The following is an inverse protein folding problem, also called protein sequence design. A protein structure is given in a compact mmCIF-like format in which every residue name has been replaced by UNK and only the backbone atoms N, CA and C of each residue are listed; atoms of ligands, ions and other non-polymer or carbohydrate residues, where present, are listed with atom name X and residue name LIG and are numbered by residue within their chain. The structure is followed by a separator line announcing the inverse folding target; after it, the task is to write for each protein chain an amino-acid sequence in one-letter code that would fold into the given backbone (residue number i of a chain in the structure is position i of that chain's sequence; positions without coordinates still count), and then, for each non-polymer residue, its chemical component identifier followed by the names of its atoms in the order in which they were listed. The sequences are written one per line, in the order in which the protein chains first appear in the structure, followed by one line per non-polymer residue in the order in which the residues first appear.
data_IF_820629433233
#
_entry.id   IF_820629433233
#
_cell.length_a   1.000
_cell.length_b   1.000
_cell.length_c   1.000
_cell.angle_alpha   90.00
_cell.angle_beta   90.00
_cell.angle_gamma   90.00
#
_symmetry.space_group_name_H-M   'P 1'
#
loop_
_entity.id
_entity.type
_entity.pdbx_description
1 polymer ?
#
# COMPACT_ATOMS: atom_id res chain seq x y z
N UNK A 1 17.68 -7.84 11.02
CA UNK A 1 17.80 -6.79 10.04
C UNK A 1 18.19 -5.39 10.60
N UNK A 2 18.86 -4.08 9.88
CA UNK A 2 19.77 -3.76 10.54
C UNK A 2 19.17 -2.44 11.25
N UNK A 3 20.19 -1.36 12.38
CA UNK A 3 19.22 -0.27 13.37
C UNK A 3 18.65 0.41 12.01
N UNK A 4 19.08 1.28 11.02
CA UNK A 4 18.41 1.80 9.87
C UNK A 4 17.42 1.49 9.80
N UNK A 5 16.80 0.28 9.52
CA UNK A 5 15.72 -0.50 8.92
C UNK A 5 14.64 -0.21 9.96
N UNK A 6 14.65 -0.33 11.11
CA UNK A 6 13.97 -0.51 12.50
C UNK A 6 13.36 0.63 13.11
N UNK A 7 14.80 1.53 13.16
CA UNK A 7 14.18 3.10 14.08
C UNK A 7 14.24 3.79 13.02
N UNK A 8 15.05 4.30 12.21
CA UNK A 8 15.37 5.67 11.20
C UNK A 8 14.50 5.46 10.04
N UNK A 9 14.53 4.55 9.03
CA UNK A 9 13.40 4.34 8.14
C UNK A 9 12.04 4.69 7.92
N UNK A 10 10.86 4.56 9.59
CA UNK A 10 9.89 4.59 9.13
C UNK A 10 9.58 6.21 9.67
N UNK A 11 10.79 6.72 10.33
CA UNK A 11 10.64 8.23 10.08
C UNK A 11 10.62 8.82 9.56
N UNK A 12 11.72 8.52 8.21
CA UNK A 12 11.86 9.15 6.88
C UNK A 12 10.92 8.76 5.94
N UNK A 13 10.48 7.58 5.79
CA UNK A 13 9.26 7.25 5.47
C UNK A 13 7.90 8.09 5.64
N UNK A 14 7.61 7.87 6.91
CA UNK A 14 6.21 9.06 7.37
C UNK A 14 6.64 10.23 7.01
N UNK A 15 8.14 11.17 6.96
CA UNK A 15 7.75 12.77 6.46
C UNK A 15 7.45 12.17 5.24
N UNK A 16 8.21 11.57 3.92
CA UNK A 16 8.37 11.49 2.75
C UNK A 16 6.43 10.94 2.33
N UNK A 17 6.27 10.15 2.95
CA UNK A 17 5.03 9.93 2.58
C UNK A 17 3.65 10.16 2.92
N UNK A 18 4.07 11.62 3.76
CA UNK A 18 3.24 12.96 4.22
C UNK A 18 3.13 14.23 3.72
N UNK A 19 3.52 14.23 2.02
CA UNK A 19 3.54 15.42 1.52
C UNK A 19 1.79 16.19 1.06
N UNK A 20 1.97 17.34 0.75
CA UNK A 20 0.56 17.65 0.38
C UNK A 20 0.57 16.97 -1.14
N UNK A 21 0.97 16.32 -1.85
CA UNK A 21 0.78 15.28 -2.97
C UNK A 21 -0.05 14.02 -2.71
N UNK A 22 0.44 13.17 -1.60
CA UNK A 22 0.00 12.28 -1.19
C UNK A 22 -1.05 12.31 -0.04
N UNK A 23 -1.37 13.49 0.42
CA UNK A 23 -2.29 13.86 1.25
C UNK A 23 -3.74 13.85 0.23
N UNK A 24 -3.37 14.46 -1.24
CA UNK A 24 -4.48 14.85 -1.93
C UNK A 24 -4.75 13.39 -2.98
N UNK A 25 -4.32 12.03 -2.45
CA UNK A 25 -4.02 10.88 -3.34
C UNK A 25 -4.66 10.17 -2.39
N UNK A 26 -4.59 9.93 -0.90
CA UNK A 26 -5.26 9.01 0.24
C UNK A 26 -6.86 9.02 0.15
N UNK A 27 -7.35 10.69 0.25
CA UNK A 27 -8.70 10.72 -0.16
C UNK A 27 -9.24 9.93 -1.13
N UNK A 28 -9.03 9.70 -2.59
CA UNK A 28 -9.64 9.26 -3.66
C UNK A 28 -9.21 7.88 -3.63
N UNK A 29 -8.09 6.83 -3.12
CA UNK A 29 -7.76 5.61 -3.04
C UNK A 29 -8.73 4.99 -1.93
N UNK A 30 -8.82 5.91 -0.72
CA UNK A 30 -9.65 5.31 0.10
C UNK A 30 -10.91 5.37 -0.04
N UNK A 31 -11.90 6.52 -1.23
CA UNK A 31 -13.00 6.60 -1.18
C UNK A 31 -13.63 5.20 -1.75
N UNK A 32 -15.01 4.79 -1.12
CA UNK A 32 -15.63 3.56 -1.74
C UNK A 32 -15.32 2.54 -1.03
N UNK A 33 -14.14 2.50 0.20
CA UNK A 33 -13.83 1.38 1.83
C UNK A 33 -15.23 1.65 2.60
N UNK A 34 -15.64 0.01 2.59
CA UNK A 34 -16.64 0.37 3.45
C UNK A 34 -16.60 -1.06 4.51
N UNK A 35 -17.58 -0.98 5.43
CA UNK A 35 -17.40 -2.73 5.86
C UNK A 35 -16.11 -2.91 7.31
N UNK A 36 -15.65 -4.25 6.77
CA UNK A 36 -14.40 -4.91 7.17
C UNK A 36 -13.48 -4.56 6.36
N UNK A 37 -12.17 -3.95 6.59
CA UNK A 37 -10.85 -3.68 5.86
C UNK A 37 -9.53 -4.16 6.39
N UNK A 38 -9.36 -5.01 5.52
CA UNK A 38 -7.47 -5.09 5.79
C UNK A 38 -6.67 -3.50 4.96
N UNK A 39 -6.28 -3.44 5.97
CA UNK A 39 -4.52 -2.31 4.82
C UNK A 39 -3.49 -2.88 5.44
N UNK A 40 -2.51 -3.15 4.05
CA UNK A 40 -1.58 -4.06 4.27
C UNK A 40 -0.73 -2.64 4.29
N UNK A 41 0.50 -3.03 4.61
CA UNK A 41 1.45 -1.76 5.24
C UNK A 41 1.20 -0.28 5.84
N UNK A 42 -0.04 -0.84 6.73
CA UNK A 42 -0.46 -0.05 7.64
C UNK A 42 0.19 1.49 7.95
N UNK A 43 1.59 1.17 8.51
CA UNK A 43 2.60 1.87 8.56
C UNK A 43 2.57 2.97 9.46
N UNK A 44 2.63 4.35 9.43
CA UNK A 44 2.39 4.99 10.73
C UNK A 44 0.52 5.51 10.45
N UNK A 45 -0.11 5.42 10.01
CA UNK A 45 -1.74 5.66 10.33
C UNK A 45 -1.83 6.81 9.35
N UNK A 46 -0.91 6.98 8.29
CA UNK A 46 -1.38 7.98 7.49
C UNK A 46 -2.81 8.23 6.58
N UNK A 47 -3.57 6.69 6.65
CA UNK A 47 -5.08 6.69 6.15
C UNK A 47 -6.10 7.01 7.28
N UNK A 48 -5.65 7.06 8.44
CA UNK A 48 -6.65 7.01 9.11
C UNK A 48 -7.76 8.02 9.21
N UNK A 49 -7.27 9.46 8.84
CA UNK A 49 -7.82 10.58 8.58
C UNK A 49 -8.98 10.44 7.26
N UNK A 50 -9.03 9.24 6.64
CA UNK A 50 -9.55 9.29 5.20
C UNK A 50 -10.31 8.17 5.26
N UNK A 51 -10.37 7.52 6.30
CA UNK A 51 -11.83 6.41 5.94
C UNK A 51 -12.79 7.05 6.02
N UNK A 52 -13.62 6.31 4.60
CA UNK A 52 -15.21 6.86 4.94
C UNK A 52 -16.10 6.28 5.79
N UNK A 53 -17.02 7.09 6.87
CA UNK A 53 -18.11 6.62 7.63
C UNK A 53 -18.43 5.29 7.72
N UNK A 54 -18.35 4.89 6.55
CA UNK A 54 -19.25 3.29 5.96
C UNK A 54 -18.01 2.31 6.61
N UNK A 55 -16.99 2.35 7.00
CA UNK A 55 -15.64 1.44 7.42
C UNK A 55 -15.88 0.97 8.59
N UNK A 56 -16.59 0.34 9.27
CA UNK A 56 -16.56 -0.32 10.41
C UNK A 56 -15.56 -0.59 10.96
N UNK A 57 -14.19 -0.98 10.58
CA UNK A 57 -13.39 -1.62 11.45
C UNK A 57 -12.48 -1.72 10.62
N UNK A 58 -10.56 -1.43 10.58
CA UNK A 58 -9.40 -1.67 9.98
C UNK A 58 -8.28 -2.78 10.75
N UNK A 59 -8.18 -3.77 10.02
CA UNK A 59 -6.96 -4.76 10.66
C UNK A 59 -5.70 -4.50 9.89
N UNK A 60 -4.99 -3.51 10.39
CA UNK A 60 -3.75 -3.28 9.87
C UNK A 60 -2.67 -4.21 10.08
N UNK A 61 -2.07 -4.41 8.91
CA UNK A 61 -0.84 -5.05 8.90
C UNK A 61 0.18 -4.15 8.60
N UNK A 62 1.30 -4.37 9.62
CA UNK A 62 2.58 -3.79 10.02
C UNK A 62 3.33 -4.03 10.62
N UNK A 63 4.48 -4.27 10.29
CA UNK A 63 5.91 -5.41 10.75
C UNK A 63 6.61 -4.27 11.74
N UNK A 64 6.43 -2.88 11.15
CA UNK A 64 7.19 -1.98 12.11
C UNK A 64 6.32 -1.48 13.51
N UNK A 65 7.05 -2.17 14.43
CA UNK A 65 7.02 -1.08 15.78
C UNK A 65 7.03 0.32 16.32
N UNK A 66 8.00 0.32 15.63
CA UNK A 66 8.02 2.25 15.54
C UNK A 66 7.27 2.88 14.74
N UNK A 67 6.77 2.20 13.28
CA UNK A 67 5.96 2.22 12.49
C UNK A 67 4.20 2.72 13.56
N UNK A 68 4.17 1.81 14.33
CA UNK A 68 2.84 1.40 15.46
C UNK A 68 3.01 2.75 16.33
N UNK A 69 4.22 2.89 16.64
CA UNK A 69 4.16 3.70 17.94
C UNK A 69 3.71 4.88 17.30
N UNK A 70 4.54 5.65 16.01
CA UNK A 70 4.06 6.45 15.30
C UNK A 70 2.92 6.91 15.14
N UNK A 71 1.98 5.74 14.72
CA UNK A 71 0.31 6.10 14.66
C UNK A 71 -0.22 6.35 15.42
N UNK A 72 0.35 6.52 17.10
CA UNK A 72 -0.31 6.13 17.80
C UNK A 72 -1.44 7.37 18.34
N UNK A 73 -1.08 8.69 18.14
CA UNK A 73 -1.88 10.17 17.46
C UNK A 73 -2.76 10.11 16.60
N UNK A 74 -2.74 9.08 16.05
CA UNK A 74 -3.70 9.16 14.63
C UNK A 74 -4.92 8.05 15.09
N UNK A 75 -4.16 6.59 15.22
CA UNK A 75 -5.00 5.78 16.05
C UNK A 75 -5.77 6.68 17.19
N UNK A 76 -5.54 7.35 18.45
CA UNK A 76 -6.24 8.12 19.23
C UNK A 76 -7.21 9.22 18.60
N UNK A 77 -7.06 9.86 17.83
CA UNK A 77 -8.17 10.63 16.83
C UNK A 77 -8.78 9.84 15.97
N UNK A 78 -8.54 8.42 15.68
CA UNK A 78 -9.16 7.85 14.42
C UNK A 78 -11.05 7.30 14.88
N UNK A 79 -11.82 7.82 14.20
CA UNK A 79 -13.03 7.50 14.61
C UNK A 79 -13.29 5.90 14.15
N UNK A 80 -12.30 5.46 13.15
CA UNK A 80 -13.14 3.91 13.12
C UNK A 80 -11.87 3.35 14.09
N UNK A 81 -12.59 2.39 14.47
CA UNK A 81 -11.82 0.78 15.12
C UNK A 81 -10.57 0.43 14.43
N UNK A 82 -9.51 0.37 14.68
CA UNK A 82 -8.00 -0.65 14.50
C UNK A 82 -7.94 -1.35 15.27
N UNK A 83 -7.38 -2.64 14.56
CA UNK A 83 -6.48 -3.42 15.20
C UNK A 83 -5.51 -4.00 14.44
N UNK A 84 -4.62 -4.99 15.43
CA UNK A 84 -3.43 -5.23 14.31
C UNK A 84 -4.02 -6.48 13.73
N UNK A 85 -4.20 -6.86 12.58
CA UNK A 85 -4.56 -7.79 12.28
C UNK A 85 -3.23 -8.66 11.44
N UNK A 86 -2.03 -8.55 11.96
CA UNK A 86 -0.58 -9.33 11.51
C UNK A 86 0.54 -8.34 11.13
N UNK A 87 1.47 -9.52 10.96
CA UNK A 87 2.92 -8.83 10.74
C UNK A 87 3.22 -8.08 8.99
N UNK A 88 2.61 -9.22 8.13
CA UNK A 88 3.42 -9.41 7.21
C UNK A 88 2.22 -9.69 5.84
N UNK A 89 2.01 -8.93 5.04
CA UNK A 89 1.11 -9.01 4.01
C UNK A 89 1.46 -10.13 2.99
N UNK A 90 2.09 -10.85 3.32
CA UNK A 90 2.65 -12.33 2.64
C UNK A 90 2.17 -13.42 3.18
N UNK A 91 1.64 -13.28 4.30
CA UNK A 91 0.95 -14.01 5.19
C UNK A 91 -0.09 -13.54 6.45
N UNK A 92 -1.71 -13.50 6.16
CA UNK A 92 -2.08 -13.05 6.99
C UNK A 92 -3.15 -13.76 7.88
N UNK A 93 -2.65 -13.50 9.30
CA UNK A 93 -3.40 -14.53 10.22
C UNK A 93 -4.89 -13.90 10.26
N UNK A 94 -6.02 -14.42 9.19
CA UNK A 94 -6.83 -13.61 9.49
C UNK A 94 -7.93 -14.37 8.42
N UNK A 95 -8.74 -15.01 8.30
CA UNK A 95 -10.19 -15.47 7.97
C UNK A 95 -9.89 -15.60 6.31
N UNK A 96 -10.44 -16.21 5.84
CA UNK A 96 -10.75 -16.29 3.91
C UNK A 96 -11.88 -15.73 3.83
N UNK A 97 -12.14 -14.97 3.02
CA UNK A 97 -13.53 -14.15 2.42
C UNK A 97 -14.48 -13.86 3.31
N UNK A 98 -13.52 -12.82 4.56
CA UNK A 98 -14.38 -12.23 5.52
C UNK A 98 -14.81 -10.48 5.20
N UNK A 99 -13.70 -10.21 4.89
CA UNK A 99 -13.61 -8.69 4.16
C UNK A 99 -13.94 -7.68 3.21
N UNK A 100 -14.90 -6.29 3.26
CA UNK A 100 -15.28 -6.10 1.91
C UNK A 100 -14.49 -5.59 1.47
N UNK A 101 -13.06 -5.32 1.72
CA UNK A 101 -12.39 -4.42 1.32
C UNK A 101 -10.35 -5.00 1.46
N UNK A 102 -9.74 -4.75 0.71
CA UNK A 102 -8.35 -4.62 1.35
C UNK A 102 -7.66 -3.24 0.51
N UNK A 103 -6.84 -2.59 1.25
CA UNK A 103 -6.18 -1.53 0.80
C UNK A 103 -4.56 -1.47 1.35
N UNK A 104 -3.81 -1.14 -0.17
CA UNK A 104 -2.92 -0.83 -0.35
C UNK A 104 -1.85 0.52 -0.68
N UNK A 105 -1.19 1.05 0.25
CA UNK A 105 -0.84 2.08 -0.27
C UNK A 105 0.49 2.54 -0.39
N UNK A 106 1.41 2.44 -1.54
CA UNK A 106 2.56 1.93 -1.59
C UNK A 106 3.81 1.27 -0.52
N UNK A 107 2.80 -0.01 -0.97
CA UNK A 107 3.81 -0.96 0.13
C UNK A 107 4.17 -2.05 -0.39
N UNK A 108 3.34 -2.77 -1.84
CA UNK A 108 2.91 -3.89 -2.43
C UNK A 108 4.02 -3.35 -3.34
N UNK A 109 4.85 -2.17 -3.85
CA UNK A 109 6.01 -1.98 -4.57
C UNK A 109 7.29 -2.34 -3.23
N UNK A 110 7.19 -2.63 -2.06
CA UNK A 110 8.24 -2.80 -0.92
C UNK A 110 8.10 -4.42 -0.79
N UNK A 111 7.32 -4.77 -0.38
CA UNK A 111 6.86 -6.30 -0.16
C UNK A 111 7.88 -7.93 -0.97
N UNK A 112 8.55 -8.19 -0.77
CA UNK A 112 9.59 -9.25 -0.85
C UNK A 112 9.18 -9.86 -2.25
N UNK A 113 8.04 -10.64 -1.70
CA UNK A 113 6.54 -11.45 -2.48
C UNK A 113 5.49 -10.86 -2.42
N UNK A 114 5.51 -10.23 -3.98
CA UNK A 114 4.06 -9.50 -4.09
C UNK A 114 3.14 -10.47 -4.72
N UNK A 115 3.20 -11.55 -5.17
CA UNK A 115 2.65 -12.67 -5.50
C UNK A 115 1.92 -13.34 -4.11
N UNK A 116 2.63 -13.72 -3.20
CA UNK A 116 2.37 -14.29 -1.98
C UNK A 116 1.10 -13.26 -1.40
N UNK A 117 1.62 -12.01 -1.12
CA UNK A 117 0.80 -10.85 -0.94
C UNK A 117 -0.40 -10.41 -1.69
N UNK A 118 -0.30 -10.66 -2.97
CA UNK A 118 -1.71 -10.44 -3.80
C UNK A 118 -2.29 -11.56 -3.08
N UNK A 119 -1.70 -13.20 -3.97
CA UNK A 119 -2.49 -14.28 -3.04
C UNK A 119 -3.47 -14.38 -1.32
N UNK A 120 -2.94 -13.59 -0.48
CA UNK A 120 -3.43 -13.69 0.40
C UNK A 120 -4.43 -12.30 0.68
N UNK A 121 -4.11 -11.29 -0.43
CA UNK A 121 -5.21 -10.07 -0.40
C UNK A 121 -6.83 -11.03 -1.00
N UNK A 122 -6.34 -11.55 -2.09
CA UNK A 122 -7.38 -12.38 -2.64
C UNK A 122 -7.97 -13.26 -1.94
N UNK A 123 -7.18 -13.99 -1.41
CA UNK A 123 -8.24 -15.23 0.00
C UNK A 123 -8.94 -14.39 1.04
N UNK A 124 -8.56 -13.69 1.65
CA UNK A 124 -9.19 -12.70 2.75
C UNK A 124 -10.26 -11.80 2.27
N UNK A 125 -10.23 -11.37 0.71
CA UNK A 125 -11.48 -10.80 0.59
C UNK A 125 -12.72 -11.51 -0.04
N UNK A 126 -14.07 -10.86 0.60
CA UNK A 126 -15.37 -11.31 0.20
C UNK A 126 -15.25 -11.78 -1.21
N UNK A 127 -16.63 -12.90 -2.02
CA UNK A 127 -16.29 -12.37 -3.28
C UNK A 127 -16.30 -11.57 -3.77
N UNK A 128 -17.42 -10.60 -3.43
CA UNK A 128 -17.45 -9.53 -3.67
C UNK A 128 -17.15 -7.91 -3.49
N UNK A 129 -16.25 -8.54 -2.46
CA UNK A 129 -14.59 -7.29 -2.01
C UNK A 129 -13.78 -7.02 -2.65
N UNK A 130 -12.93 -5.67 -2.59
CA UNK A 130 -12.66 -4.87 -3.07
C UNK A 130 -11.06 -4.45 -3.18
N UNK A 131 -10.25 -4.46 -4.29
CA UNK A 131 -8.60 -4.08 -3.61
C UNK A 131 -8.66 -2.60 -4.35
N UNK A 132 -8.36 -2.01 -3.21
CA UNK A 132 -8.06 -0.75 -3.80
C UNK A 132 -6.64 -0.23 -3.05
N UNK A 133 -6.04 0.51 -4.00
CA UNK A 133 -4.03 0.28 -4.39
C UNK A 133 -3.60 1.28 -5.05
N UNK A 134 -2.77 2.05 -4.39
CA UNK A 134 -2.11 3.25 -5.01
C UNK A 134 -0.63 2.93 -4.83
N UNK A 135 -0.05 2.41 -5.83
CA UNK A 135 1.34 1.82 -5.33
C UNK A 135 2.49 2.61 -6.23
N UNK A 136 3.67 2.42 -6.37
CA UNK A 136 5.05 3.00 -7.53
C UNK A 136 4.92 1.72 -8.44
N UNK A 137 5.37 1.93 -9.42
CA UNK A 137 5.86 0.90 -10.59
C UNK A 137 6.13 1.38 -11.59
N UNK A 138 6.94 0.47 -12.59
CA UNK A 138 7.30 0.45 -13.75
C UNK A 138 6.54 1.55 -14.73
N UNK A 139 7.34 2.50 -15.10
CA UNK A 139 6.64 3.78 -16.06
C UNK A 139 6.88 3.27 -17.74
N UNK A 140 5.61 3.29 -18.59
CA UNK A 140 6.10 3.15 -20.09
C UNK A 140 6.65 3.66 -20.86
N UNK A 141 7.17 5.04 -20.44
CA UNK A 141 8.60 5.82 -20.88
C UNK A 141 9.79 4.85 -20.99
N UNK A 142 10.16 4.42 -22.06
CA UNK A 142 11.47 3.54 -22.51
C UNK A 142 12.85 4.41 -21.37
N UNK A 143 12.92 5.52 -21.56
CA UNK A 143 13.72 6.78 -21.19
C UNK A 143 14.03 6.36 -19.87
N UNK A 144 12.56 6.91 -18.66
CA UNK A 144 12.69 6.69 -17.58
C UNK A 144 12.76 5.14 -17.10
N UNK A 145 12.36 4.35 -17.63
CA UNK A 145 12.26 2.83 -17.14
C UNK A 145 13.66 2.64 -17.19
N UNK A 146 14.63 2.48 -17.92
CA UNK A 146 16.24 2.16 -18.11
C UNK A 146 16.41 2.85 -16.76
N UNK A 147 16.31 4.31 -16.52
CA UNK A 147 16.49 5.20 -14.94
C UNK A 147 16.21 4.22 -14.08
N UNK A 148 14.96 4.03 -13.78
CA UNK A 148 14.64 3.58 -13.07
C UNK A 148 15.02 1.78 -12.47
N UNK A 149 15.53 1.14 -13.41
CA UNK A 149 16.46 -0.30 -13.38
C UNK A 149 17.52 -0.29 -12.95
N UNK A 150 18.45 0.69 -13.50
CA UNK A 150 19.73 1.61 -12.82
C UNK A 150 19.98 1.89 -11.17
N UNK A 151 18.32 2.85 -10.78
CA UNK A 151 18.68 3.22 -9.74
C UNK A 151 18.07 2.42 -8.57
N UNK A 152 17.28 0.83 -9.21
CA UNK A 152 16.47 -0.27 -8.47
C UNK A 152 16.72 -0.47 -7.58
N UNK A 153 18.70 -0.98 -7.69
CA UNK A 153 19.51 -1.49 -6.19
C UNK A 153 19.92 -0.61 -5.74
N UNK A 154 19.77 0.77 -5.71
CA UNK A 154 20.26 1.65 -4.60
C UNK A 154 18.95 1.53 -3.82
N UNK A 155 17.68 2.20 -4.59
CA UNK A 155 16.56 2.56 -4.27
C UNK A 155 15.89 1.22 -3.19
N UNK A 156 16.34 0.22 -3.20
CA UNK A 156 15.73 -0.85 -2.45
C UNK A 156 16.24 -1.04 -0.99
N UNK A 157 17.70 -0.63 -1.40
CA UNK A 157 18.56 -0.51 0.02
C UNK A 157 18.33 0.82 0.98
N UNK A 158 18.16 2.02 0.27
CA UNK A 158 18.11 3.59 1.10
C UNK A 158 15.76 3.29 1.58
N UNK A 159 14.90 2.62 0.48
CA UNK A 159 13.71 2.78 0.75
C UNK A 159 12.91 1.41 1.18
N UNK A 160 13.59 0.69 2.19
CA UNK A 160 12.97 -0.49 2.43
C UNK A 160 12.70 -1.57 1.62
N UNK A 161 13.30 -1.43 -0.14
CA UNK A 161 13.03 -2.63 -0.57
C UNK A 161 11.90 -2.38 -2.11
N UNK A 162 11.66 -1.07 -1.92
CA UNK A 162 10.66 -0.40 -2.57
C UNK A 162 12.11 -0.73 -4.14
N UNK A 163 10.55 -1.04 -5.35
CA UNK A 163 10.77 -1.69 -6.58
C UNK A 163 10.95 -0.54 -7.56
N UNK A 164 11.45 0.14 -7.82
CA UNK A 164 11.10 0.58 -9.45
C UNK A 164 10.72 0.31 -10.53
N UNK A 165 10.78 -0.64 -11.10
CA UNK A 165 10.24 -1.24 -11.96
C UNK A 165 9.26 -2.29 -12.06
N UNK A 166 8.02 -2.54 -10.73
CA UNK A 166 7.81 -3.48 -10.43
C UNK A 166 6.19 -3.16 -11.53
N UNK A 167 5.71 -4.07 -12.26
CA UNK A 167 4.78 -3.97 -13.05
C UNK A 167 3.22 -4.13 -12.65
N UNK A 168 2.69 -3.27 -11.47
CA UNK A 168 1.70 -3.36 -10.52
C UNK A 168 0.28 -3.83 -11.01
N UNK A 169 -0.04 -3.84 -12.08
CA UNK A 169 -1.09 -3.98 -12.63
C UNK A 169 -0.83 -5.16 -13.31
N UNK A 170 0.10 -6.12 -14.31
CA UNK A 170 0.36 -7.07 -14.15
C UNK A 170 0.59 -7.91 -13.17
N UNK A 171 1.05 -7.84 -11.94
CA UNK A 171 0.99 -8.78 -10.75
C UNK A 171 -0.73 -8.93 -10.31
N UNK A 172 -0.96 -7.44 -10.50
CA UNK A 172 -2.91 -7.98 -10.08
C UNK A 172 -3.00 -9.34 -10.63
N UNK A 173 -3.69 -8.59 -11.66
CA UNK A 173 -3.85 -9.51 -12.68
C UNK A 173 -3.67 -11.13 -12.68
N UNK A 174 -2.47 -11.07 -12.81
CA UNK A 174 -1.67 -12.46 -12.23
C UNK A 174 -2.23 -12.90 -11.37
N UNK A 175 -2.24 -12.66 -10.45
CA UNK A 175 -2.86 -12.77 -8.83
C UNK A 175 -4.61 -13.39 -9.32
N UNK A 176 -5.20 -13.10 -10.45
CA UNK A 176 -6.60 -13.55 -10.14
C UNK A 176 -7.99 -11.87 -10.12
N UNK A 177 -6.60 -11.32 -10.08
CA UNK A 177 -8.03 -9.97 -10.09
C UNK A 177 -8.28 -9.90 -11.53
N UNK A 178 -9.66 -8.97 -11.74
CA UNK A 178 -10.15 -7.75 -12.43
C UNK A 178 -9.77 -6.35 -12.44
N UNK A 179 -8.68 -6.16 -12.72
CA UNK A 179 -8.74 -4.43 -12.43
C UNK A 179 -9.98 -3.64 -13.00
N UNK A 180 -10.83 -3.03 -12.38
CA UNK A 180 -12.28 -2.31 -12.83
C UNK A 180 -11.89 -0.33 -13.32
N UNK A 181 -10.74 -0.15 -12.01
CA UNK A 181 -10.71 1.27 -12.38
C UNK A 181 -8.89 1.68 -12.36
N UNK A 182 -8.21 1.85 -13.43
CA UNK A 182 -6.57 2.03 -13.24
C UNK A 182 -6.62 3.65 -14.22
N UNK A 183 -5.88 4.62 -12.91
CA UNK A 183 -5.26 5.77 -13.21
C UNK A 183 -3.70 5.41 -12.83
N UNK A 184 -3.07 6.24 -14.11
CA UNK A 184 -1.81 6.49 -14.21
C UNK A 184 -0.45 7.48 -14.09
N UNK A 185 -0.21 7.47 -13.82
CA UNK A 185 0.36 9.24 -14.01
C UNK A 185 1.97 9.19 -13.26
N UNK A 186 2.33 10.04 -13.37
CA UNK A 186 3.44 10.60 -12.64
C UNK A 186 3.16 11.88 -11.50
N UNK A 187 3.36 10.85 -9.86
CA UNK A 187 3.39 12.06 -9.34
C UNK A 187 4.05 13.62 -9.22
N UNK A 188 3.63 14.29 -9.23
CA UNK A 188 3.85 16.19 -8.87
C UNK A 188 5.02 16.17 -8.23
N UNK A 189 5.89 16.85 -8.40
CA UNK A 189 6.86 16.87 -7.80
C UNK A 189 7.83 15.99 -7.80
N UNK A 190 7.54 15.09 -7.60
CA UNK A 190 8.49 13.65 -7.72
C UNK A 190 9.71 13.38 -8.94
N UNK A 191 10.39 13.34 -8.69
CA UNK A 191 11.48 12.54 -9.99
C UNK A 191 10.54 11.52 -11.41
N UNK A 192 10.71 11.86 -12.01
CA UNK A 192 9.81 10.80 -12.76
C UNK A 192 10.50 9.38 -12.47
N UNK A 193 11.60 8.58 -12.23
CA UNK A 193 12.02 7.69 -12.13
C UNK A 193 11.33 6.81 -10.76
N UNK A 194 11.13 8.03 -9.88
CA UNK A 194 10.19 7.51 -8.57
C UNK A 194 9.06 8.09 -8.31
N UNK A 195 8.14 8.53 -9.42
CA UNK A 195 6.96 8.79 -9.42
C UNK A 195 6.23 8.82 -9.89
N UNK A 196 6.27 7.48 -10.93
CA UNK A 196 5.18 6.90 -11.82
C UNK A 196 4.45 5.56 -11.00
N UNK A 197 2.82 6.14 -10.78
CA UNK A 197 1.71 6.06 -10.07
C UNK A 197 0.86 4.99 -10.75
N UNK A 198 0.56 3.87 -9.79
CA UNK A 198 -1.13 3.14 -10.09
C UNK A 198 -1.92 3.07 -9.19
N UNK A 199 -2.99 3.92 -9.17
CA UNK A 199 -3.64 4.27 -8.83
C UNK A 199 -4.91 3.47 -9.22
N UNK A 200 -6.16 2.60 -8.36
CA UNK A 200 -7.15 2.01 -8.99
C UNK A 200 -7.72 0.94 -8.02
N UNK A 201 -8.65 0.11 -8.36
CA UNK A 201 -9.35 -0.85 -8.05
C UNK A 201 -9.65 -2.13 -8.35
N UNK A 202 -9.51 -2.94 -8.20
CA UNK A 202 -10.06 -4.74 -8.47
C UNK A 202 -10.74 -5.51 -7.87
N UNK A 203 -11.09 -6.64 -8.64
CA UNK A 203 -12.01 -7.26 -7.73
C UNK A 203 -11.65 -9.11 -7.93
N UNK A 204 -11.91 -9.52 -7.27
CA UNK A 204 -11.60 -11.09 -7.67
C UNK A 204 -12.21 -11.39 -8.75
N UNK A 205 -11.76 -12.07 -9.94
CA UNK A 205 -12.21 -12.70 -11.23
C UNK A 205 -13.46 -13.75 -10.69
#
# INVERSE_FOLDING_TARGET
MGWYREQVLPRVVNKAMDTKVEREIRPRVCSGLRGQVVEIGFGTGLNTVHYPPEVTRVYAIELSAVSMRLAEQRLAACGTPVELGGLTGEQLDLPSAEFDAVLSTWTLCTIPNIAAALGETRRVLKPEGVFHFVEHGHSPDAAVARWQERLEPLNKRVFGGCHLSRKIDEHIARAGFVIEQLDTYYTKGAPKPFGYTFEGRARKR
#
